data_IF_771253077305
#
_entry.id   IF_771253077305
#
_cell.length_a   1.000
_cell.length_b   1.000
_cell.length_c   1.000
_cell.angle_alpha   90.00
_cell.angle_beta   90.00
_cell.angle_gamma   90.00
#
_symmetry.space_group_name_H-M   'P 1'
#
loop_
_entity.id
_entity.type
_entity.pdbx_description
1 polymer ?
#
# COMPACT_ATOMS: atom_id res chain seq x y z
N UNK A 1 19.06 -1.38 1.04
CA UNK A 1 18.23 0.07 0.24
C UNK A 1 18.18 1.23 1.29
N UNK A 2 17.27 0.61 2.31
CA UNK A 2 16.58 1.99 3.19
C UNK A 2 18.08 2.66 3.71
N UNK A 3 18.91 2.26 4.15
CA UNK A 3 20.14 2.59 4.50
C UNK A 3 20.73 3.68 3.78
N UNK A 4 20.94 3.00 2.73
CA UNK A 4 22.01 3.82 1.62
C UNK A 4 21.09 5.17 0.62
N UNK A 5 19.87 4.97 1.13
CA UNK A 5 19.24 6.36 0.43
C UNK A 5 18.78 7.36 1.65
N UNK A 6 18.62 6.81 2.98
CA UNK A 6 19.07 7.83 3.96
C UNK A 6 20.54 8.63 4.05
N UNK A 7 21.53 7.94 3.63
CA UNK A 7 22.90 8.48 4.07
C UNK A 7 22.63 9.60 2.41
N UNK A 8 22.19 8.89 1.16
CA UNK A 8 22.49 10.31 0.30
C UNK A 8 21.59 11.15 0.42
N UNK A 9 20.07 11.44 0.82
CA UNK A 9 20.06 12.62 1.30
C UNK A 9 20.32 13.42 2.35
N UNK A 10 21.00 12.53 3.44
CA UNK A 10 21.88 13.60 4.41
C UNK A 10 22.95 14.48 3.91
N UNK A 11 23.67 13.35 3.30
CA UNK A 11 24.76 14.02 2.85
C UNK A 11 24.42 15.42 1.21
N UNK A 12 23.29 15.32 0.87
CA UNK A 12 22.82 15.89 0.51
C UNK A 12 21.79 17.30 1.17
N UNK A 13 21.55 17.48 2.56
CA UNK A 13 21.19 18.26 3.40
C UNK A 13 19.63 18.09 3.00
N UNK A 14 19.25 17.04 2.67
CA UNK A 14 17.15 16.99 2.32
C UNK A 14 17.12 16.25 2.75
N UNK A 15 15.71 16.29 3.19
CA UNK A 15 14.87 14.98 3.32
C UNK A 15 14.79 14.12 2.14
N UNK A 16 14.68 12.68 2.47
CA UNK A 16 13.75 11.42 1.80
C UNK A 16 13.08 11.79 0.96
N UNK A 17 12.73 12.10 -0.74
CA UNK A 17 11.62 12.21 -1.51
C UNK A 17 10.99 10.75 -1.59
N UNK A 18 9.61 10.73 -1.83
CA UNK A 18 9.01 9.38 -1.58
C UNK A 18 9.31 9.13 -2.95
N UNK A 19 9.27 7.33 -3.11
CA UNK A 19 10.02 6.92 -4.58
C UNK A 19 10.99 6.64 -4.18
N UNK A 20 12.11 7.49 -3.71
CA UNK A 20 13.48 7.44 -3.84
C UNK A 20 14.25 6.51 -3.35
N UNK A 21 13.64 5.55 -2.42
CA UNK A 21 13.98 4.27 -1.75
C UNK A 21 12.78 2.96 -2.46
N UNK A 22 13.22 2.49 -3.25
CA UNK A 22 12.50 1.18 -3.59
C UNK A 22 13.09 -0.39 -3.39
N UNK A 23 12.61 -0.86 -2.72
CA UNK A 23 12.96 -2.37 -2.32
C UNK A 23 12.72 -3.51 -3.46
N UNK A 24 13.53 -3.93 -4.03
CA UNK A 24 13.21 -4.95 -4.50
C UNK A 24 11.89 -5.96 -4.90
N UNK A 25 11.13 -5.84 -3.86
CA UNK A 25 9.95 -6.32 -3.86
C UNK A 25 8.97 -5.66 -4.86
N UNK A 26 9.37 -4.31 -4.25
CA UNK A 26 8.26 -3.04 -5.08
C UNK A 26 8.84 -3.21 -6.64
N UNK A 27 10.37 -3.25 -6.95
CA UNK A 27 11.16 -3.01 -7.77
C UNK A 27 10.62 -4.10 -8.97
N UNK A 28 10.60 -5.18 -8.28
CA UNK A 28 10.01 -6.79 -9.44
C UNK A 28 8.87 -6.60 -9.40
N UNK A 29 7.99 -5.77 -8.85
CA UNK A 29 6.01 -5.92 -9.33
C UNK A 29 6.06 -5.33 -10.32
N UNK A 30 5.38 -6.11 -11.53
CA UNK A 30 4.98 -5.52 -12.78
C UNK A 30 3.44 -4.78 -12.39
N UNK A 31 2.68 -5.12 -11.20
CA UNK A 31 1.78 -5.34 -11.23
C UNK A 31 1.33 -3.78 -10.07
N UNK A 32 2.71 -3.43 -9.98
CA UNK A 32 2.81 -1.87 -8.73
C UNK A 32 1.87 -2.42 -7.41
N UNK A 33 1.49 -3.81 -7.13
CA UNK A 33 1.15 -4.22 -5.90
C UNK A 33 1.48 -3.86 -4.52
N UNK A 34 2.67 -3.65 -4.14
CA UNK A 34 3.34 -3.19 -3.46
C UNK A 34 3.84 -1.74 -3.23
N UNK A 35 3.57 -0.66 -2.41
CA UNK A 35 3.81 0.27 -2.31
C UNK A 35 4.20 0.37 -1.10
N UNK A 36 5.67 1.82 -0.67
CA UNK A 36 6.57 1.33 0.07
C UNK A 36 7.14 3.33 -0.02
N UNK A 37 7.00 3.42 1.09
CA UNK A 37 7.01 5.18 1.19
C UNK A 37 7.50 5.49 2.75
N UNK A 38 7.39 6.76 3.16
CA UNK A 38 7.44 7.42 4.76
C UNK A 38 6.04 7.73 4.95
N UNK A 39 5.73 6.80 5.88
CA UNK A 39 4.25 7.19 6.64
C UNK A 39 3.61 8.53 7.27
N UNK A 40 5.25 8.74 7.73
CA UNK A 40 5.44 10.59 7.99
C UNK A 40 4.96 11.62 7.22
N UNK A 41 5.37 11.19 6.15
CA UNK A 41 4.79 12.46 4.88
C UNK A 41 3.41 12.00 4.31
N UNK A 42 2.36 13.17 5.07
CA UNK A 42 1.46 13.19 4.23
C UNK A 42 1.01 13.11 2.97
N UNK A 43 1.98 13.75 1.96
CA UNK A 43 1.79 14.06 0.56
C UNK A 43 2.54 12.25 0.02
N UNK A 44 2.81 11.68 0.42
CA UNK A 44 3.52 10.25 0.14
C UNK A 44 2.39 9.28 -0.42
N UNK A 45 2.48 8.36 -1.21
CA UNK A 45 1.79 7.68 -2.00
C UNK A 45 1.14 6.37 -1.00
N UNK A 46 1.94 6.00 0.31
CA UNK A 46 1.87 5.10 1.49
C UNK A 46 0.55 5.62 2.60
N UNK A 47 0.61 7.09 2.88
CA UNK A 47 0.23 7.54 3.94
C UNK A 47 -1.58 7.84 3.14
N UNK A 48 -1.95 7.99 1.56
CA UNK A 48 -2.69 8.20 1.32
C UNK A 48 -3.56 6.53 1.03
N UNK A 49 -2.72 5.53 0.83
CA UNK A 49 -3.23 4.47 0.38
C UNK A 49 -3.26 3.88 1.98
N UNK A 50 -2.78 4.09 3.29
CA UNK A 50 -2.83 4.18 4.37
C UNK A 50 -4.88 4.44 4.69
N UNK A 51 -5.19 5.45 4.44
CA UNK A 51 -6.36 5.86 4.87
C UNK A 51 -7.15 5.52 3.90
N UNK A 52 -7.34 4.73 2.89
CA UNK A 52 -8.07 4.17 1.53
C UNK A 52 -9.14 3.73 2.98
N UNK A 53 -10.49 3.34 2.37
CA UNK A 53 -11.31 2.35 3.34
C UNK A 53 -11.24 1.18 2.57
N UNK A 54 -10.34 0.33 1.79
CA UNK A 54 -10.07 -0.79 1.36
C UNK A 54 -8.96 -1.29 2.26
N UNK A 55 -8.28 -0.42 3.05
CA UNK A 55 -7.09 -0.63 3.48
C UNK A 55 -7.04 -1.08 4.94
N UNK A 56 -6.72 -2.73 5.27
CA UNK A 56 -6.96 -3.39 6.05
C UNK A 56 -5.71 -3.95 7.03
N UNK A 57 -5.49 -4.53 8.42
CA UNK A 57 -4.39 -5.41 8.85
C UNK A 57 -4.68 -6.34 8.78
N UNK A 58 -3.81 -7.30 9.21
CA UNK A 58 -3.89 -8.37 9.56
C UNK A 58 -3.54 -8.59 10.95
N UNK A 59 -5.04 -9.63 11.23
CA UNK A 59 -4.92 -9.95 12.78
C UNK A 59 -5.28 -8.60 13.72
N UNK A 60 -5.95 -7.35 13.37
CA UNK A 60 -6.09 -6.29 14.01
C UNK A 60 -6.59 -6.98 15.49
N UNK A 61 -7.14 -7.70 15.59
CA UNK A 61 -7.88 -8.47 17.04
C UNK A 61 -6.42 -8.70 18.51
N UNK A 62 -5.53 -8.83 17.49
CA UNK A 62 -3.99 -8.75 18.48
C UNK A 62 -3.64 -7.51 18.66
N UNK A 63 -3.76 -6.33 18.55
CA UNK A 63 -3.24 -5.39 18.06
C UNK A 63 -1.75 -5.03 18.03
N UNK A 64 -1.25 -5.95 17.56
CA UNK A 64 0.21 -6.16 17.02
C UNK A 64 0.62 -5.01 16.14
N UNK A 65 -0.25 -3.79 15.68
CA UNK A 65 -0.10 -2.56 14.60
C UNK A 65 1.51 -2.91 13.62
N UNK A 66 0.69 -3.78 12.80
CA UNK A 66 1.97 -3.96 11.89
C UNK A 66 2.10 -2.68 11.14
N UNK A 67 3.30 -2.71 10.61
CA UNK A 67 3.71 -1.36 9.48
C UNK A 67 3.44 -1.39 8.58
N UNK A 68 2.51 -2.53 7.51
CA UNK A 68 2.22 -2.83 6.70
C UNK A 68 0.28 -3.04 6.67
N UNK A 69 -0.45 -2.28 5.84
CA UNK A 69 -1.39 -2.26 5.59
C UNK A 69 -1.64 -3.26 3.89
N UNK A 70 -2.59 -4.22 3.77
CA UNK A 70 -3.20 -5.29 2.59
C UNK A 70 -4.78 -4.20 2.22
N UNK A 71 -4.75 -4.47 1.03
CA UNK A 71 -6.08 -4.00 0.13
C UNK A 71 -7.08 -4.99 -0.18
N UNK A 72 -8.10 -4.64 0.16
CA UNK A 72 -9.76 -5.60 -0.16
C UNK A 72 -9.60 -5.82 -1.71
N UNK A 73 -9.43 -7.17 -2.27
CA UNK A 73 -9.66 -7.71 -3.24
C UNK A 73 -11.14 -7.22 -3.85
N UNK A 74 -11.46 -5.98 -4.62
CA UNK A 74 -12.65 -6.27 -5.30
C UNK A 74 -12.70 -7.19 -6.70
N UNK A 75 -14.19 -7.76 -6.73
CA UNK A 75 -13.52 -8.63 -8.23
C UNK A 75 -15.20 -8.13 -9.15
N UNK A 76 -15.14 -7.49 -9.88
CA UNK A 76 -16.51 -7.15 -10.63
C UNK A 76 -16.37 -8.18 -11.51
N UNK A 77 -17.99 -8.92 -10.72
CA UNK A 77 -18.74 -9.82 -11.00
C UNK A 77 -20.00 -9.39 -12.14
N UNK A 78 -19.96 -10.18 -13.30
CA UNK A 78 -21.08 -9.12 -14.09
C UNK A 78 -22.64 -9.94 -14.16
N UNK A 79 -23.37 -9.56 -12.96
CA UNK A 79 -24.74 -10.02 -12.91
C UNK A 79 -25.78 -10.17 -14.39
N UNK A 80 -25.34 -11.26 -14.78
CA UNK A 80 -26.18 -11.90 -15.68
C UNK A 80 -27.70 -12.33 -15.36
N UNK A 81 -28.57 -11.43 -15.76
CA UNK A 81 -30.33 -10.88 -15.29
C UNK A 81 -31.22 -12.15 -15.04
N UNK A 82 -30.31 -13.62 -15.12
CA UNK A 82 -31.24 -14.76 -14.36
C UNK A 82 -31.13 -15.34 -13.77
N UNK A 83 -30.57 -14.51 -12.43
CA UNK A 83 -30.24 -15.27 -11.02
C UNK A 83 -31.36 -14.33 -10.26
N UNK A 84 -31.92 -13.20 -10.79
CA UNK A 84 -32.62 -12.66 -9.97
C UNK A 84 -34.41 -13.12 -9.55
N UNK A 85 -34.69 -14.10 -10.64
CA UNK A 85 -35.87 -15.10 -10.64
C UNK A 85 -36.21 -16.09 -9.93
N UNK A 86 -34.85 -16.56 -9.12
CA UNK A 86 -35.11 -17.33 -7.76
C UNK A 86 -35.71 -17.30 -6.53
N UNK A 87 -35.99 -16.22 -6.17
CA UNK A 87 -35.82 -15.43 -4.88
C UNK A 87 -37.59 -15.40 -4.47
N UNK A 88 -38.37 -15.60 -5.72
CA UNK A 88 -39.81 -15.52 -5.16
C UNK A 88 -40.97 -16.75 -5.54
#
# INVERSE_FOLDING_TARGET
RIQAGKLNAKLEGRKIKDGEIIPACVQTCPANAIVFGDMNDPESRIAKDFANDRAYQVLEELNVKPSVRYMTKIRNVEVTKEETTAQH
#
